data_IF_180266711067
#
_entry.id   IF_180266711067
#
_cell.length_a   1.000
_cell.length_b   1.000
_cell.length_c   1.000
_cell.angle_alpha   90.00
_cell.angle_beta   90.00
_cell.angle_gamma   90.00
#
_symmetry.space_group_name_H-M   'P 1'
#
loop_
_entity.id
_entity.type
_entity.pdbx_description
1 polymer ?
#
# COMPACT_ATOMS: atom_id res chain seq x y z
N UNK A 1 -15.56 -43.69 38.20
CA UNK A 1 -14.87 -43.89 36.69
C UNK A 1 -14.25 -42.10 36.80
N UNK A 2 -13.24 -42.39 35.16
CA UNK A 2 -11.97 -41.83 35.13
C UNK A 2 -12.03 -40.60 35.00
N UNK A 3 -11.22 -39.38 35.35
CA UNK A 3 -11.21 -37.99 34.83
C UNK A 3 -11.15 -38.21 33.48
N UNK A 4 -11.93 -37.44 32.96
CA UNK A 4 -11.62 -36.77 31.22
C UNK A 4 -12.05 -35.69 30.93
N UNK A 5 -11.04 -34.60 32.13
CA UNK A 5 -10.66 -33.25 31.56
C UNK A 5 -8.93 -32.76 30.89
N UNK A 6 -8.12 -33.77 30.84
CA UNK A 6 -7.03 -33.87 30.64
C UNK A 6 -7.00 -33.71 28.85
N UNK A 7 -7.70 -33.95 28.47
CA UNK A 7 -7.33 -34.27 26.96
C UNK A 7 -8.01 -33.32 26.43
N UNK A 8 -8.99 -32.37 27.18
CA UNK A 8 -9.68 -31.38 26.24
C UNK A 8 -8.81 -29.55 26.26
N UNK A 9 -8.32 -29.93 27.47
CA UNK A 9 -7.10 -28.59 27.90
C UNK A 9 -5.46 -28.82 26.49
N UNK A 10 -5.23 -29.92 26.52
CA UNK A 10 -3.89 -30.46 25.84
C UNK A 10 -4.60 -29.75 24.30
N UNK A 11 -5.46 -30.16 23.56
CA UNK A 11 -6.45 -29.91 22.28
C UNK A 11 -6.18 -28.46 22.78
N UNK A 12 -7.01 -28.14 23.51
CA UNK A 12 -6.93 -26.16 23.83
C UNK A 12 -5.41 -24.93 23.81
N UNK A 13 -4.71 -25.37 24.26
CA UNK A 13 -2.81 -25.36 24.09
C UNK A 13 -2.45 -25.47 23.03
N UNK A 14 -2.65 -26.75 22.59
CA UNK A 14 -1.57 -27.39 20.94
C UNK A 14 -2.38 -26.06 20.19
N UNK A 15 -3.55 -25.37 19.76
CA UNK A 15 -4.83 -24.57 19.04
C UNK A 15 -3.88 -23.49 18.92
N UNK A 16 -3.83 -22.81 20.41
CA UNK A 16 -2.80 -21.65 20.74
C UNK A 16 -1.59 -21.87 20.20
N UNK A 17 -0.82 -22.88 20.41
CA UNK A 17 0.49 -22.89 19.47
C UNK A 17 0.79 -22.29 18.43
N UNK A 18 -0.63 -22.67 17.37
CA UNK A 18 -0.57 -22.23 15.91
C UNK A 18 -1.07 -21.17 15.81
N UNK A 19 -1.45 -20.04 16.98
CA UNK A 19 -1.56 -18.86 16.90
C UNK A 19 -1.01 -17.67 16.87
N UNK A 20 0.90 -18.33 16.62
CA UNK A 20 1.58 -17.08 16.18
C UNK A 20 1.35 -17.08 14.35
N UNK A 21 0.74 -16.08 14.43
CA UNK A 21 0.36 -15.25 13.27
C UNK A 21 2.07 -14.77 13.01
N UNK A 22 2.32 -15.78 12.21
CA UNK A 22 3.89 -15.45 11.58
C UNK A 22 3.09 -13.84 10.68
N UNK A 23 3.63 -12.60 11.50
CA UNK A 23 3.50 -11.67 10.38
C UNK A 23 4.66 -11.93 9.48
N UNK A 24 3.51 -11.80 8.06
CA UNK A 24 4.61 -12.27 6.79
C UNK A 24 5.53 -11.43 6.51
N UNK A 25 6.92 -12.12 6.87
CA UNK A 25 8.15 -11.11 6.58
C UNK A 25 8.29 -10.89 4.85
N UNK A 26 7.14 -9.47 4.47
CA UNK A 26 6.92 -8.96 3.32
C UNK A 26 8.26 -8.50 3.26
N UNK A 27 9.98 -9.77 2.79
CA UNK A 27 10.92 -9.12 2.81
C UNK A 27 10.94 -8.46 0.95
N UNK A 28 10.26 -7.49 0.56
CA UNK A 28 10.20 -7.60 -0.79
C UNK A 28 11.19 -6.86 -1.47
N UNK A 29 12.57 -6.68 -1.88
CA UNK A 29 13.68 -6.26 -2.48
C UNK A 29 13.11 -5.39 -3.42
N UNK A 30 13.26 -4.07 -3.02
CA UNK A 30 13.07 -2.84 -4.61
C UNK A 30 14.15 -2.63 -4.84
N UNK A 31 15.40 -3.28 -4.88
CA UNK A 31 16.30 -2.84 -5.18
C UNK A 31 16.34 -2.30 -6.49
N UNK A 32 16.91 -0.84 -7.05
CA UNK A 32 16.70 -0.97 -8.11
C UNK A 32 17.95 -1.37 -9.02
N UNK A 33 18.17 -2.21 -10.07
CA UNK A 33 19.53 -2.68 -10.52
C UNK A 33 20.90 -1.09 -11.11
N UNK A 34 21.27 -1.48 -10.59
CA UNK A 34 22.79 -0.12 -10.78
C UNK A 34 22.75 -0.24 -12.38
N UNK A 35 21.95 0.60 -12.64
CA UNK A 35 22.31 1.09 -14.42
C UNK A 35 23.78 2.07 -13.90
N UNK A 36 24.96 1.03 -14.41
CA UNK A 36 26.31 1.49 -14.40
C UNK A 36 26.47 2.76 -15.43
N UNK A 37 26.11 3.69 -14.98
CA UNK A 37 26.50 5.11 -16.18
C UNK A 37 27.74 5.58 -15.49
N UNK A 38 29.23 5.41 -15.70
CA UNK A 38 29.92 6.24 -15.43
C UNK A 38 30.28 7.74 -15.84
N UNK A 39 29.98 8.07 -15.25
CA UNK A 39 30.21 9.99 -15.00
C UNK A 39 31.37 10.18 -14.21
N UNK A 40 32.31 10.28 -14.76
CA UNK A 40 34.20 10.72 -14.11
C UNK A 40 33.82 12.05 -13.69
N UNK A 41 33.90 12.83 -12.45
CA UNK A 41 33.91 13.63 -12.50
C UNK A 41 35.29 14.54 -11.42
N UNK A 42 36.10 15.00 -11.40
CA UNK A 42 37.45 15.06 -10.45
C UNK A 42 37.14 16.11 -8.87
N UNK A 43 38.07 15.42 -7.88
CA UNK A 43 38.07 15.73 -6.86
C UNK A 43 38.72 17.52 -6.67
N UNK A 44 38.44 18.11 -5.89
CA UNK A 44 39.25 19.21 -5.24
C UNK A 44 38.68 19.70 -3.64
N UNK A 45 39.54 18.90 -3.18
CA UNK A 45 38.90 19.64 -1.45
C UNK A 45 39.67 21.27 -1.07
N UNK A 46 38.95 21.59 -0.47
CA UNK A 46 39.77 22.93 0.75
C UNK A 46 39.06 23.32 1.73
N UNK A 47 39.65 23.00 2.66
CA UNK A 47 39.43 23.39 3.98
C UNK A 47 39.79 24.34 4.46
N UNK A 48 39.04 25.35 5.29
CA UNK A 48 39.32 26.02 6.17
C UNK A 48 38.21 26.56 7.85
N UNK A 49 38.59 26.55 8.83
CA UNK A 49 38.16 26.86 9.97
C UNK A 49 38.07 28.32 10.22
N UNK A 50 37.35 29.37 10.71
CA UNK A 50 37.76 29.65 11.47
C UNK A 50 36.28 30.73 12.71
N UNK A 51 36.70 30.90 13.75
CA UNK A 51 35.94 30.36 15.40
C UNK A 51 35.68 32.43 15.74
N UNK A 52 34.16 32.30 16.32
CA UNK A 52 34.32 33.14 17.96
C UNK A 52 33.00 34.33 17.44
N UNK A 53 31.84 34.04 18.52
CA UNK A 53 32.11 34.43 19.95
C UNK A 53 31.77 35.87 20.02
N UNK A 54 30.30 36.43 20.49
CA UNK A 54 29.69 36.44 21.59
C UNK A 54 28.28 36.93 21.74
N UNK A 55 27.31 36.44 22.84
CA UNK A 55 26.71 36.91 23.49
C UNK A 55 26.01 38.60 23.46
N UNK A 56 24.65 38.27 23.53
CA UNK A 56 24.44 38.84 24.94
C UNK A 56 22.34 38.15 24.86
N UNK A 57 21.42 37.54 25.50
CA UNK A 57 20.38 37.74 25.92
C UNK A 57 19.21 38.50 25.88
N UNK A 58 18.04 38.09 24.99
CA UNK A 58 16.51 38.18 26.39
C UNK A 58 15.78 36.99 26.36
N UNK A 59 15.27 36.16 27.09
CA UNK A 59 14.75 35.14 27.27
C UNK A 59 13.05 35.50 27.22
N UNK A 60 12.66 34.48 26.35
CA UNK A 60 10.99 34.16 26.50
C UNK A 60 11.31 32.32 26.30
N UNK A 61 10.57 32.00 27.53
CA UNK A 61 10.04 30.68 27.54
C UNK A 61 9.87 29.67 26.56
N UNK A 62 10.71 28.63 27.21
CA UNK A 62 11.20 27.59 26.54
C UNK A 62 10.20 26.39 26.77
N UNK A 63 8.82 26.37 26.46
CA UNK A 63 8.68 24.99 26.00
C UNK A 63 8.93 23.44 25.60
N UNK A 64 9.96 23.31 25.72
CA UNK A 64 10.53 21.98 25.21
C UNK A 64 9.69 21.28 24.23
N UNK A 65 9.45 20.84 22.92
CA UNK A 65 9.37 20.25 22.08
C UNK A 65 9.74 18.58 22.91
N UNK A 66 8.83 18.30 23.55
CA UNK A 66 9.21 16.54 23.91
C UNK A 66 8.83 15.89 22.65
N UNK A 67 10.11 14.91 22.44
CA UNK A 67 9.98 14.25 21.22
C UNK A 67 9.03 13.12 21.86
N UNK A 68 8.00 13.08 21.87
CA UNK A 68 6.71 12.15 22.00
C UNK A 68 6.97 11.46 20.99
N UNK A 69 7.50 10.18 20.44
CA UNK A 69 7.23 9.28 19.36
C UNK A 69 6.52 8.63 20.21
N UNK A 70 4.76 9.06 20.01
CA UNK A 70 3.72 8.51 20.21
C UNK A 70 3.81 7.63 18.51
N UNK A 71 3.39 6.18 18.71
CA UNK A 71 3.43 5.68 17.74
C UNK A 71 1.45 5.80 17.39
N UNK A 72 1.16 7.48 17.27
CA UNK A 72 -0.45 7.44 16.99
C UNK A 72 -0.38 6.93 15.74
N UNK A 73 -1.71 6.17 15.25
CA UNK A 73 -1.68 5.42 14.35
C UNK A 73 -2.73 6.13 13.52
N UNK A 74 -2.33 7.63 13.56
CA UNK A 74 -3.18 8.64 12.62
C UNK A 74 -3.16 8.66 10.75
N UNK A 75 -4.42 8.32 11.04
CA UNK A 75 -4.66 8.23 9.50
C UNK A 75 -3.79 9.29 8.84
N UNK A 76 -3.85 9.28 7.38
CA UNK A 76 -2.61 10.15 6.72
C UNK A 76 -3.53 10.74 5.87
N UNK A 77 -4.43 12.18 6.45
CA UNK A 77 -5.26 13.05 5.30
C UNK A 77 -4.55 13.64 4.24
N UNK A 78 -5.32 13.85 3.39
CA UNK A 78 -4.95 14.24 2.15
C UNK A 78 -6.12 15.46 1.63
N UNK A 79 -5.84 16.56 1.38
CA UNK A 79 -6.62 17.81 1.13
C UNK A 79 -7.16 17.37 -0.42
N UNK A 80 -8.13 17.44 -1.00
CA UNK A 80 -8.19 17.88 -2.67
C UNK A 80 -8.05 16.35 -3.33
N UNK A 81 -8.62 15.58 -3.00
CA UNK A 81 -9.44 14.19 -3.91
C UNK A 81 -10.84 14.51 -3.44
N UNK A 82 -11.30 14.28 -4.89
CA UNK A 82 -12.76 14.17 -4.78
C UNK A 82 -13.52 13.42 -3.74
N UNK A 83 -14.62 13.53 -2.88
CA UNK A 83 -15.51 13.05 -2.01
C UNK A 83 -15.94 11.43 -2.09
N UNK A 84 -16.13 11.65 -3.75
CA UNK A 84 -16.78 10.57 -4.65
C UNK A 84 -16.77 10.26 -5.90
N UNK A 85 -16.50 9.10 -6.92
CA UNK A 85 -16.76 9.44 -8.44
C UNK A 85 -17.74 10.18 -8.85
N UNK A 86 -18.75 10.62 -8.66
CA UNK A 86 -19.50 11.69 -8.92
C UNK A 86 -18.91 13.35 -8.96
N UNK A 87 -18.01 13.75 -7.74
CA UNK A 87 -16.98 14.71 -7.93
C UNK A 87 -15.97 14.38 -8.57
N UNK A 88 -15.14 14.00 -9.01
CA UNK A 88 -13.99 13.46 -9.80
C UNK A 88 -14.19 14.13 -10.76
N UNK A 89 -12.87 14.33 -11.61
CA UNK A 89 -12.83 14.07 -13.34
C UNK A 89 -13.01 12.94 -14.02
N UNK A 90 -13.63 13.32 -14.98
CA UNK A 90 -13.64 11.75 -15.98
C UNK A 90 -12.65 11.47 -16.70
N UNK A 91 -11.65 11.56 -17.03
CA UNK A 91 -10.26 11.47 -17.26
C UNK A 91 -9.67 9.85 -16.96
N UNK A 92 -9.87 9.84 -15.74
CA UNK A 92 -9.23 8.99 -15.25
C UNK A 92 -10.09 8.60 -14.16
N UNK A 93 -9.25 7.02 -13.31
CA UNK A 93 -10.21 7.03 -11.91
C UNK A 93 -9.19 7.93 -10.71
N UNK A 94 -10.20 8.53 -9.72
CA UNK A 94 -9.14 9.02 -8.77
C UNK A 94 -9.91 8.87 -7.54
N UNK A 95 -8.81 8.07 -6.75
CA UNK A 95 -9.21 7.69 -5.02
C UNK A 95 -10.21 8.64 -4.33
N UNK A 96 -10.66 8.34 -3.65
CA UNK A 96 -11.87 9.39 -3.02
C UNK A 96 -11.37 9.08 -1.79
N UNK A 97 -12.36 9.93 -1.14
CA UNK A 97 -12.42 10.47 0.51
C UNK A 97 -10.78 11.70 0.44
N UNK A 98 -10.61 11.59 2.25
CA UNK A 98 -9.53 11.98 2.51
C UNK A 98 -8.12 11.26 2.41
N UNK A 99 -7.84 10.02 2.38
CA UNK A 99 -6.97 9.25 2.86
C UNK A 99 -5.95 9.13 1.59
N UNK A 100 -4.56 9.33 2.39
CA UNK A 100 -3.25 9.23 1.24
C UNK A 100 -2.45 7.80 1.46
N UNK A 101 -2.41 7.54 0.31
CA UNK A 101 -1.32 6.06 0.18
C UNK A 101 -0.34 6.35 1.35
N UNK A 102 -0.26 5.38 2.48
CA UNK A 102 1.16 5.27 3.49
C UNK A 102 1.08 4.04 4.07
N UNK A 103 2.35 3.87 3.78
CA UNK A 103 2.90 2.34 4.22
C UNK A 103 4.43 3.02 5.10
N UNK A 104 4.35 2.27 6.25
CA UNK A 104 6.00 2.32 7.37
C UNK A 104 5.82 1.28 8.05
N UNK A 105 7.12 0.83 8.28
CA UNK A 105 7.34 -0.51 9.03
C UNK A 105 8.10 -0.30 9.86
N UNK A 106 8.11 -0.26 11.11
CA UNK A 106 9.10 -0.63 12.62
C UNK A 106 8.99 -1.91 12.49
N UNK A 107 10.01 -2.11 13.78
CA UNK A 107 10.46 -3.48 14.70
C UNK A 107 9.03 -4.07 14.41
N UNK A 108 8.26 -4.43 14.85
CA UNK A 108 7.11 -4.60 15.85
C UNK A 108 5.61 -4.25 15.16
N UNK A 109 5.59 -3.32 14.14
CA UNK A 109 4.06 -2.38 13.76
C UNK A 109 4.42 -2.55 12.17
N UNK A 110 3.61 -2.53 11.40
CA UNK A 110 3.50 -2.38 9.93
C UNK A 110 2.13 -0.74 10.30
N UNK A 111 2.04 -0.31 9.76
CA UNK A 111 0.84 0.82 9.09
C UNK A 111 0.88 0.41 7.89
N UNK A 112 -0.48 0.71 7.15
CA UNK A 112 -0.79 0.56 5.94
C UNK A 112 -2.16 1.31 5.76
N UNK A 113 -2.33 2.80 4.80
CA UNK A 113 -3.00 3.02 4.16
C UNK A 113 -3.05 3.09 3.09
N UNK A 114 -4.44 2.62 2.12
CA UNK A 114 -4.65 2.42 1.24
C UNK A 114 -6.04 3.45 0.54
N UNK A 115 -6.23 3.95 -0.43
CA UNK A 115 -6.75 5.00 -1.21
C UNK A 115 -8.31 3.67 -1.47
N UNK A 116 -9.46 4.65 -1.15
CA UNK A 116 -10.56 4.46 -1.10
C UNK A 116 -11.41 4.83 -2.78
N UNK A 117 -12.29 4.04 -3.56
CA UNK A 117 -12.80 4.44 -4.42
C UNK A 117 -14.22 4.60 -4.59
N UNK A 118 -14.57 4.85 -3.80
CA UNK A 118 -16.36 5.58 -3.69
C UNK A 118 -17.08 5.63 -4.54
N UNK A 119 -18.19 4.93 -5.17
CA UNK A 119 -19.00 5.51 -6.02
C UNK A 119 -18.19 4.67 -7.47
N UNK A 120 -16.91 4.44 -8.03
CA UNK A 120 -16.90 3.69 -8.96
C UNK A 120 -17.93 2.36 -8.86
N UNK A 121 -18.11 2.70 -10.02
CA UNK A 121 -19.25 1.17 -10.36
C UNK A 121 -18.23 0.74 -11.50
N UNK A 122 -18.57 -1.15 -12.19
CA UNK A 122 -18.17 -1.60 -12.92
C UNK A 122 -18.83 -0.48 -14.42
N UNK A 123 -19.71 -0.12 -14.54
CA UNK A 123 -20.46 0.77 -15.42
C UNK A 123 -19.75 2.21 -15.76
N UNK A 124 -18.88 2.60 -14.45
CA UNK A 124 -18.33 3.89 -14.99
C UNK A 124 -17.10 3.99 -14.93
N UNK A 125 -16.88 2.92 -14.42
CA UNK A 125 -15.33 2.59 -14.81
C UNK A 125 -15.20 2.58 -16.08
N UNK A 126 -16.17 1.63 -16.67
CA UNK A 126 -15.88 1.50 -18.44
C UNK A 126 -16.20 2.25 -18.63
N UNK A 127 -16.75 3.16 -18.39
CA UNK A 127 -17.01 4.49 -19.37
C UNK A 127 -15.58 5.55 -19.21
N UNK A 128 -14.72 5.25 -18.43
CA UNK A 128 -13.64 5.83 -18.08
C UNK A 128 -12.57 5.15 -19.03
N UNK A 129 -12.54 4.17 -18.71
CA UNK A 129 -11.27 2.86 -19.19
C UNK A 129 -11.45 2.42 -20.69
N UNK A 130 -12.54 2.15 -21.04
CA UNK A 130 -13.34 1.33 -22.07
C UNK A 130 -13.77 -0.11 -21.79
N UNK A 131 -13.82 -0.95 -22.17
CA UNK A 131 -14.53 -2.42 -22.23
C UNK A 131 -13.16 -3.03 -21.32
N UNK A 132 -13.13 -3.43 -20.51
CA UNK A 132 -12.22 -4.85 -20.42
C UNK A 132 -11.85 -5.51 -21.42
N UNK A 133 -10.57 -6.17 -20.95
CA UNK A 133 -10.08 -7.23 -22.41
C UNK A 133 -10.46 -8.51 -21.74
N UNK A 134 -10.59 -8.54 -20.42
CA UNK A 134 -11.37 -9.47 -19.38
C UNK A 134 -11.98 -9.76 -18.38
N UNK A 135 -12.98 -10.31 -18.25
CA UNK A 135 -14.08 -10.01 -16.86
C UNK A 135 -13.40 -11.67 -16.13
N UNK A 136 -12.58 -11.73 -15.07
CA UNK A 136 -12.52 -12.83 -14.29
C UNK A 136 -13.64 -13.09 -13.60
N UNK A 137 -13.98 -14.05 -12.98
CA UNK A 137 -15.22 -14.66 -11.67
C UNK A 137 -14.76 -15.22 -10.67
N UNK A 138 -13.77 -16.10 -11.75
CA UNK A 138 -13.38 -17.81 -10.88
C UNK A 138 -12.19 -17.22 -9.25
N UNK A 139 -12.73 -18.26 -8.25
CA UNK A 139 -12.04 -17.86 -7.10
C UNK A 139 -10.61 -18.47 -7.16
N UNK A 140 -10.17 -19.15 -8.05
CA UNK A 140 -9.14 -19.73 -8.21
C UNK A 140 -7.99 -18.58 -8.75
N UNK A 141 -8.23 -17.41 -9.48
CA UNK A 141 -8.25 -16.36 -9.93
C UNK A 141 -7.01 -15.50 -8.49
N UNK A 142 -8.17 -15.18 -8.08
CA UNK A 142 -7.84 -14.52 -6.24
C UNK A 142 -7.07 -14.95 -5.81
N UNK A 143 -7.38 -16.43 -5.48
CA UNK A 143 -6.36 -16.98 -4.56
C UNK A 143 -4.90 -17.50 -4.85
N UNK A 144 -4.62 -17.78 -6.46
CA UNK A 144 -3.32 -18.48 -6.87
C UNK A 144 -2.67 -17.33 -7.29
N UNK A 145 -3.61 -16.66 -8.42
CA UNK A 145 -2.55 -15.73 -9.25
C UNK A 145 -2.66 -14.08 -9.37
N UNK A 146 -4.03 -13.36 -8.90
CA UNK A 146 -3.87 -12.40 -8.70
C UNK A 146 -2.75 -11.34 -8.15
N UNK A 147 -2.54 -11.91 -7.01
CA UNK A 147 -0.90 -11.21 -6.21
C UNK A 147 0.25 -11.63 -6.54
N UNK A 148 0.38 -12.52 -7.56
CA UNK A 148 1.57 -12.66 -7.67
C UNK A 148 1.58 -11.98 -9.73
N UNK A 149 0.92 -11.62 -10.09
CA UNK A 149 0.28 -11.12 -11.37
C UNK A 149 0.68 -9.53 -10.78
N UNK A 150 0.30 -9.38 -9.40
CA UNK A 150 -0.16 -7.69 -9.62
C UNK A 150 1.46 -6.79 -8.66
N UNK A 151 2.11 -7.98 -8.08
CA UNK A 151 3.29 -7.88 -7.63
C UNK A 151 4.33 -7.31 -8.50
N UNK A 152 4.10 -8.32 -9.77
CA UNK A 152 4.93 -7.97 -11.12
C UNK A 152 4.54 -7.00 -11.60
N UNK A 153 3.69 -6.41 -11.50
CA UNK A 153 2.86 -5.08 -12.51
C UNK A 153 3.63 -4.11 -10.85
N UNK A 154 3.26 -4.25 -10.17
CA UNK A 154 3.83 -3.34 -9.00
C UNK A 154 5.17 -2.96 -9.30
N UNK A 155 6.15 -3.67 -9.42
CA UNK A 155 7.64 -3.74 -9.61
C UNK A 155 7.89 -3.33 -10.93
N UNK A 156 7.04 -3.18 -11.69
CA UNK A 156 6.92 -2.36 -13.10
C UNK A 156 7.20 -0.84 -12.80
N UNK A 157 6.38 -0.54 -12.44
CA UNK A 157 5.48 0.44 -12.20
C UNK A 157 6.96 1.25 -11.21
N UNK A 158 7.43 0.39 -10.07
CA UNK A 158 8.10 1.33 -9.18
C UNK A 158 9.48 1.25 -9.86
N UNK A 159 10.05 0.38 -10.81
CA UNK A 159 11.13 0.50 -11.66
C UNK A 159 10.84 1.34 -12.20
N UNK A 160 9.79 1.94 -13.08
CA UNK A 160 9.94 3.04 -14.17
C UNK A 160 9.78 4.40 -13.36
N UNK A 161 9.94 4.54 -12.04
CA UNK A 161 9.55 5.09 -10.92
C UNK A 161 8.08 6.20 -11.13
N UNK A 162 7.46 5.36 -11.92
CA UNK A 162 5.46 6.06 -11.68
C UNK A 162 5.19 6.07 -10.14
N UNK A 163 5.41 5.14 -9.37
CA UNK A 163 5.13 5.14 -7.74
C UNK A 163 6.43 4.99 -7.21
N UNK A 164 5.97 5.67 -5.76
CA UNK A 164 7.20 5.70 -4.80
C UNK A 164 7.35 4.11 -4.24
N UNK A 165 8.07 3.52 -3.52
CA UNK A 165 8.54 2.55 -2.42
C UNK A 165 7.39 2.12 -1.62
N UNK A 166 6.86 3.16 -1.15
CA UNK A 166 6.04 3.20 0.48
C UNK A 166 4.46 3.15 -0.51
N UNK A 167 4.59 3.66 -1.68
CA UNK A 167 2.78 3.12 -2.52
C UNK A 167 2.85 1.79 -3.32
N UNK A 168 4.04 1.57 -3.55
CA UNK A 168 4.37 0.19 -3.90
C UNK A 168 4.02 -1.13 -3.11
N UNK A 169 4.41 -0.35 -1.62
CA UNK A 169 4.49 -1.41 -0.32
C UNK A 169 2.40 -1.71 0.08
N UNK A 170 2.17 -0.58 0.07
CA UNK A 170 0.75 0.02 0.70
C UNK A 170 -0.10 -0.81 -0.40
N UNK A 171 0.10 -0.50 -1.81
CA UNK A 171 -0.63 -1.38 -2.78
C UNK A 171 -0.57 -2.96 -2.74
N UNK A 172 0.64 -3.34 -2.43
CA UNK A 172 0.91 -4.95 -2.39
C UNK A 172 0.12 -5.24 -1.33
N UNK A 173 0.15 -5.03 -0.30
CA UNK A 173 -0.89 -5.08 0.99
C UNK A 173 -2.02 -5.13 0.97
N UNK A 174 -2.72 -3.98 0.17
CA UNK A 174 -4.00 -4.09 -0.23
C UNK A 174 -4.11 -5.79 -1.23
N UNK A 175 -3.63 -5.51 -2.21
CA UNK A 175 -3.75 -6.93 -2.77
C UNK A 175 -3.73 -8.41 -2.17
N UNK A 176 -2.58 -8.41 -1.04
CA UNK A 176 -2.22 -9.94 -0.22
C UNK A 176 -3.59 -9.17 0.73
N UNK A 177 -4.37 -8.27 1.28
CA UNK A 177 -5.75 -8.24 2.04
C UNK A 177 -6.42 -8.78 1.15
N UNK A 178 -6.80 -8.57 -0.31
CA UNK A 178 -8.08 -9.07 -1.21
C UNK A 178 -7.87 -10.68 -1.35
N UNK A 179 -6.50 -11.24 -1.15
CA UNK A 179 -6.33 -12.56 -1.38
C UNK A 179 -6.83 -13.43 -0.44
N UNK A 180 -6.47 -12.99 1.14
CA UNK A 180 -6.78 -13.00 2.52
C UNK A 180 -8.62 -13.20 2.64
N UNK A 181 -8.94 -12.09 1.99
CA UNK A 181 -10.39 -12.17 2.39
C UNK A 181 -11.68 -12.99 1.08
N UNK A 182 -10.72 -13.32 -0.29
CA UNK A 182 -11.56 -14.35 -0.83
C UNK A 182 -11.33 -15.33 -0.11
N UNK A 183 -10.15 -16.08 0.86
CA UNK A 183 -10.49 -17.14 1.70
C UNK A 183 -11.08 -17.85 2.63
N UNK A 184 -12.09 -16.41 2.71
CA UNK A 184 -12.96 -16.43 3.65
C UNK A 184 -14.63 -16.19 2.91
N UNK A 185 -14.69 -16.64 1.47
CA UNK A 185 -15.81 -16.44 0.58
C UNK A 185 -16.32 -15.51 -0.02
N UNK A 186 -15.36 -14.29 0.27
CA UNK A 186 -15.73 -13.23 -0.62
C UNK A 186 -15.32 -13.00 -2.08
N UNK A 187 -16.93 -13.47 -2.98
CA UNK A 187 -16.49 -13.02 -5.01
C UNK A 187 -16.29 -12.12 -4.82
N UNK A 188 -15.10 -11.96 -5.42
CA UNK A 188 -14.70 -10.76 -6.88
C UNK A 188 -15.04 -10.99 -8.04
N UNK A 189 -15.39 -10.02 -8.54
CA UNK A 189 -15.04 -9.69 -10.17
C UNK A 189 -13.78 -8.94 -10.68
N UNK A 190 -12.60 -9.25 -11.64
CA UNK A 190 -11.55 -9.01 -11.67
C UNK A 190 -11.61 -8.43 -13.15
N UNK A 191 -11.42 -7.22 -13.09
CA UNK A 191 -11.27 -6.45 -15.05
C UNK A 191 -9.58 -6.35 -15.33
N UNK A 192 -8.86 -6.81 -16.42
CA UNK A 192 -8.00 -6.96 -16.59
C UNK A 192 -8.06 -5.77 -17.46
N UNK A 193 -7.19 -5.04 -18.09
CA UNK A 193 -6.49 -3.89 -19.12
C UNK A 193 -4.96 -3.93 -19.61
N UNK A 194 -5.17 -3.69 -20.68
CA UNK A 194 -3.37 -3.55 -20.70
C UNK A 194 -2.89 -4.93 -21.03
N UNK A 195 -2.93 -5.93 -21.70
CA UNK A 195 -2.50 -7.36 -21.88
C UNK A 195 -2.24 -7.62 -20.06
N UNK A 196 -3.25 -7.12 -19.32
CA UNK A 196 -3.04 -7.89 -17.55
C UNK A 196 -2.27 -7.03 -16.90
N UNK A 197 -1.56 -5.80 -17.72
CA UNK A 197 -0.67 -4.86 -16.72
C UNK A 197 -1.69 -3.69 -15.64
N UNK A 198 -2.99 -3.93 -15.57
CA UNK A 198 -3.72 -3.11 -15.22
C UNK A 198 -4.87 -3.96 -15.43
N UNK A 199 -4.84 -4.58 -13.35
CA UNK A 199 -6.02 -4.59 -12.75
C UNK A 199 -6.96 -4.01 -11.50
N UNK A 200 -8.10 -4.25 -12.16
CA UNK A 200 -9.27 -3.62 -11.48
C UNK A 200 -10.01 -5.05 -10.74
N UNK A 201 -10.52 -4.92 -9.03
CA UNK A 201 -10.60 -5.61 -8.18
C UNK A 201 -12.51 -5.26 -8.04
N UNK A 202 -13.44 -5.43 -8.05
CA UNK A 202 -14.71 -5.46 -7.66
C UNK A 202 -15.16 -5.99 -6.87
N UNK A 203 -16.53 -5.80 -5.60
CA UNK A 203 -16.97 -6.38 -4.85
C UNK A 203 -18.37 -5.45 -4.80
N UNK A 204 -19.59 -6.31 -5.12
CA UNK A 204 -20.72 -5.71 -5.76
C UNK A 204 -21.11 -4.37 -6.07
N UNK A 205 -20.48 -4.76 -7.63
CA UNK A 205 -20.34 -3.62 -8.70
C UNK A 205 -19.51 -2.45 -7.95
N UNK A 206 -18.79 -2.18 -6.65
CA UNK A 206 -18.35 -1.17 -6.32
C UNK A 206 -16.42 -1.55 -6.13
N UNK A 207 -15.89 -0.55 -7.04
CA UNK A 207 -14.08 -0.94 -6.76
C UNK A 207 -14.04 -0.43 -5.76
N UNK A 208 -13.01 -1.72 -5.49
CA UNK A 208 -11.93 -1.96 -4.01
C UNK A 208 -10.90 -1.51 -4.42
N UNK A 209 -9.76 -2.15 -5.45
CA UNK A 209 -8.89 -1.58 -5.73
C UNK A 209 -8.23 -2.03 -7.33
N UNK A 210 -7.90 -1.28 -7.67
CA UNK A 210 -6.63 -1.08 -9.10
C UNK A 210 -5.47 -0.73 -8.76
N UNK A 211 -4.78 -1.30 -9.65
CA UNK A 211 -3.14 -1.66 -10.15
C UNK A 211 -2.74 -0.09 -9.79
N UNK A 212 -1.78 -0.02 -9.34
CA UNK A 212 -1.28 1.83 -8.72
C UNK A 212 -0.88 2.58 -9.76
N UNK A 213 -1.12 2.55 -11.48
CA UNK A 213 -0.43 3.13 -12.61
C UNK A 213 -1.24 4.60 -13.02
N UNK A 214 -0.23 5.67 -12.37
CA UNK A 214 -0.85 6.76 -12.74
C UNK A 214 -1.23 7.03 -14.06
N UNK A 215 -1.52 6.64 -15.13
CA UNK A 215 -2.11 6.58 -16.02
C UNK A 215 -3.98 6.24 -15.93
N UNK A 216 -4.14 5.82 -15.13
CA UNK A 216 -5.39 5.26 -15.54
C UNK A 216 -5.77 5.42 -14.10
N UNK A 217 -5.15 5.48 -12.77
CA UNK A 217 -5.92 5.68 -11.42
C UNK A 217 -5.15 7.14 -10.87
N UNK A 218 -5.65 8.00 -10.16
CA UNK A 218 -4.97 9.47 -8.88
C UNK A 218 -5.25 9.39 -7.93
N UNK A 219 -4.10 8.82 -6.99
CA UNK A 219 -3.96 8.77 -5.66
C UNK A 219 -3.05 9.62 -5.33
N UNK A 220 -2.57 10.23 -4.00
CA UNK A 220 -1.70 11.02 -3.46
C UNK A 220 -1.20 10.37 -2.20
#
# INVERSE_FOLDING_TARGET
MKKQTLPLFFTLLLSLLFLSACVPDLKINFKQEPTTTSSKKKTTKKSSSSRSTSSTSTGNSSSSPSTTTETTSDIITTEGLPRNAQEAPKDKIYATGNLKVAYSKNDDNIFVQTPDYEGYTTALVQKILGNPEKQITDPAYISESFQNIELENIKNLYRKGKITEEQAHAFLLGAVDLKQASKFGVAYTIYTYKNNTIQLVFENDQLLYITPNPDVVFFK
#
